data_IF_789236862829
#
_entry.id   IF_789236862829
#
_cell.length_a   1.000
_cell.length_b   1.000
_cell.length_c   1.000
_cell.angle_alpha   90.00
_cell.angle_beta   90.00
_cell.angle_gamma   90.00
#
_symmetry.space_group_name_H-M   'P 1'
#
loop_
_entity.id
_entity.type
_entity.pdbx_description
1 polymer ?
#
# COMPACT_ATOMS: atom_id res chain seq x y z
N UNK A 1 -14.00 -11.54 0.25
CA UNK A 1 -12.50 -12.36 0.09
C UNK A 1 -12.03 -11.10 -0.08
N UNK A 2 -10.22 -11.42 0.96
CA UNK A 2 -9.51 -10.24 -0.15
C UNK A 2 -8.57 -10.60 -0.97
N UNK A 3 -8.39 -9.87 -1.52
CA UNK A 3 -8.07 -9.85 -3.04
C UNK A 3 -6.54 -8.38 -3.42
N UNK A 4 -5.55 -8.52 -4.20
CA UNK A 4 -4.46 -7.80 -4.11
C UNK A 4 -5.21 -6.22 -4.61
N UNK A 5 -6.26 -5.90 -5.11
CA UNK A 5 -6.24 -4.97 -5.35
C UNK A 5 -7.08 -4.34 -4.11
N UNK A 6 -7.77 -4.91 -3.16
CA UNK A 6 -7.97 -4.16 -2.07
C UNK A 6 -6.50 -3.75 -0.98
N UNK A 7 -5.73 -4.32 -1.06
CA UNK A 7 -4.07 -4.35 -0.61
C UNK A 7 -3.98 -2.72 -1.28
N UNK A 8 -3.63 -2.93 -2.51
CA UNK A 8 -2.86 -1.59 -2.95
C UNK A 8 -3.88 -0.33 -2.78
N UNK A 9 -5.26 -0.15 -2.62
CA UNK A 9 -6.04 0.45 -1.84
C UNK A 9 -6.06 0.89 -0.48
N UNK A 10 -5.77 -0.07 -0.34
CA UNK A 10 -6.06 0.35 1.29
C UNK A 10 -4.45 1.42 1.49
N UNK A 11 -3.09 1.06 0.75
CA UNK A 11 -1.84 1.86 0.80
C UNK A 11 -2.54 2.96 0.34
N UNK A 12 -3.32 3.07 -1.12
CA UNK A 12 -3.63 4.56 -1.46
C UNK A 12 -4.02 5.64 -0.05
N UNK A 13 -5.43 4.54 0.37
CA UNK A 13 -5.80 5.45 1.22
C UNK A 13 -5.21 6.04 2.73
N UNK A 14 -3.96 4.67 3.14
CA UNK A 14 -3.12 5.07 4.19
C UNK A 14 -2.27 6.98 3.91
N UNK A 15 -1.73 6.55 2.67
CA UNK A 15 -1.17 7.79 2.00
C UNK A 15 -1.75 9.26 2.03
N UNK A 16 -3.31 8.99 1.48
CA UNK A 16 -4.11 9.67 2.01
C UNK A 16 -4.12 10.70 2.82
N UNK A 17 -4.22 9.73 3.97
CA UNK A 17 -4.41 10.18 5.51
C UNK A 17 -3.57 10.22 6.00
N UNK A 18 -2.52 10.24 5.38
CA UNK A 18 -0.97 11.00 6.35
C UNK A 18 -0.74 12.47 5.15
N UNK A 19 -1.61 12.93 3.83
CA UNK A 19 -1.67 13.76 2.98
C UNK A 19 -0.24 13.73 2.36
N UNK A 20 0.70 12.69 2.32
CA UNK A 20 1.60 12.20 1.15
C UNK A 20 1.27 11.33 0.09
N UNK A 21 2.12 11.68 -0.71
CA UNK A 21 1.86 10.48 -1.82
C UNK A 21 2.79 9.50 -1.68
N UNK A 22 2.31 7.94 -2.68
CA UNK A 22 2.49 7.18 -2.70
C UNK A 22 4.48 7.36 -2.71
N UNK A 23 4.63 7.91 -3.54
CA UNK A 23 5.89 8.01 -3.89
C UNK A 23 7.39 8.93 -2.92
N UNK A 24 5.85 9.45 -1.97
CA UNK A 24 6.77 10.30 -0.88
C UNK A 24 6.95 9.20 0.55
N UNK A 25 5.86 8.47 0.70
CA UNK A 25 5.37 6.93 1.32
C UNK A 25 6.70 6.23 1.51
N UNK A 26 7.14 5.73 -0.12
CA UNK A 26 7.54 4.62 -0.40
C UNK A 26 9.39 5.25 0.03
N UNK A 27 9.60 7.10 -0.36
CA UNK A 27 10.60 7.20 0.39
C UNK A 27 10.90 7.29 1.30
N UNK A 28 10.09 7.49 2.64
CA UNK A 28 10.29 7.69 3.95
C UNK A 28 10.71 6.19 4.37
N UNK A 29 9.80 5.33 3.72
CA UNK A 29 10.09 3.74 3.77
C UNK A 29 10.95 3.38 3.91
N UNK A 30 12.20 4.17 3.33
CA UNK A 30 13.47 3.17 2.72
C UNK A 30 13.48 2.22 1.31
N UNK A 31 12.21 2.38 0.60
CA UNK A 31 12.29 1.73 -0.52
C UNK A 31 12.36 2.86 -1.93
N UNK A 32 12.59 1.64 -2.77
CA UNK A 32 12.39 2.92 -4.33
C UNK A 32 10.83 3.46 -4.35
N UNK A 33 11.55 4.91 -4.59
CA UNK A 33 10.33 5.52 -4.78
C UNK A 33 9.19 5.48 -6.09
N UNK A 34 9.51 4.29 -6.79
CA UNK A 34 8.51 3.92 -7.78
C UNK A 34 7.81 2.87 -7.37
N UNK A 35 7.77 2.02 -6.75
CA UNK A 35 8.13 0.59 -5.73
C UNK A 35 5.85 1.02 -5.95
N UNK A 36 5.34 1.57 -5.30
CA UNK A 36 4.17 1.88 -4.97
C UNK A 36 3.17 2.61 -6.30
N UNK A 37 4.26 2.73 -7.17
CA UNK A 37 3.25 3.21 -8.46
C UNK A 37 2.12 2.51 -9.29
N UNK A 38 1.26 2.66 -9.83
CA UNK A 38 0.70 1.94 -9.80
C UNK A 38 0.70 1.42 -11.11
N UNK A 39 1.26 1.43 -12.00
CA UNK A 39 2.46 0.85 -13.08
C UNK A 39 3.37 -0.19 -12.45
N UNK A 40 3.69 -0.58 -11.04
CA UNK A 40 4.53 -1.52 -10.83
C UNK A 40 3.57 -2.49 -9.96
N UNK A 41 2.03 -2.25 -9.87
CA UNK A 41 0.76 -3.04 -9.56
C UNK A 41 0.48 -4.28 -10.38
N UNK A 42 0.66 -4.24 -11.32
CA UNK A 42 0.42 -5.07 -12.75
C UNK A 42 1.92 -5.31 -13.36
N UNK A 43 1.87 -6.73 -13.53
CA UNK A 43 2.78 -7.32 -14.28
C UNK A 43 2.64 -7.28 -15.57
N UNK A 44 3.61 -7.82 -16.66
CA UNK A 44 3.10 -7.98 -17.96
C UNK A 44 2.38 -9.48 -18.18
N UNK A 45 1.10 -8.96 -19.13
CA UNK A 45 0.50 -10.40 -19.30
C UNK A 45 -0.85 -9.89 -18.13
N UNK A 46 -0.68 -9.03 -17.06
CA UNK A 46 -2.25 -8.86 -16.51
C UNK A 46 -1.61 -9.27 -15.06
N UNK A 47 -1.03 -9.81 -14.83
CA UNK A 47 -0.64 -10.79 -13.38
C UNK A 47 -0.34 -9.65 -12.60
N UNK A 48 -1.34 -9.68 -11.12
CA UNK A 48 -1.51 -8.55 -10.31
C UNK A 48 -0.67 -9.30 -9.57
N UNK A 49 0.29 -8.12 -8.68
CA UNK A 49 1.50 -8.12 -7.96
C UNK A 49 1.06 -7.96 -6.71
N UNK A 50 1.14 -8.98 -5.89
CA UNK A 50 1.28 -8.97 -4.37
C UNK A 50 2.36 -8.18 -3.56
N UNK A 51 2.06 -6.95 -3.15
CA UNK A 51 3.04 -6.68 -1.92
C UNK A 51 3.60 -7.86 -1.05
N UNK A 52 5.08 -7.42 -0.85
CA UNK A 52 5.77 -8.42 0.05
C UNK A 52 5.09 -7.88 1.91
N UNK A 53 5.41 -8.68 1.99
CA UNK A 53 5.34 -8.76 3.66
C UNK A 53 6.08 -7.69 5.08
N UNK A 54 7.38 -7.83 3.89
CA UNK A 54 8.22 -7.00 4.10
C UNK A 54 8.36 -5.54 4.19
N UNK A 55 7.98 -5.12 2.90
CA UNK A 55 7.60 -3.88 1.87
C UNK A 55 6.48 -3.05 3.18
N UNK A 56 5.41 -4.07 3.68
CA UNK A 56 4.46 -3.64 4.27
C UNK A 56 4.84 -3.35 5.64
N UNK A 57 5.93 -4.00 6.12
CA UNK A 57 6.12 -3.37 7.52
C UNK A 57 7.19 -2.57 7.63
N UNK A 58 7.78 -2.13 6.63
CA UNK A 58 8.31 -0.85 6.64
C UNK A 58 7.65 0.48 6.28
N UNK A 59 6.54 0.17 5.66
CA UNK A 59 5.64 1.22 5.54
C UNK A 59 5.04 1.76 6.77
N UNK A 60 4.57 0.47 7.47
CA UNK A 60 3.45 0.83 9.02
C UNK A 60 4.73 1.57 9.91
N UNK A 61 6.52 0.81 9.58
CA UNK A 61 6.85 1.70 10.66
C UNK A 61 7.53 2.73 10.74
N UNK A 62 7.68 3.47 9.08
CA UNK A 62 7.46 4.73 8.27
C UNK A 62 6.15 5.92 8.78
N UNK A 63 5.11 4.87 8.62
CA UNK A 63 4.07 6.12 9.04
C UNK A 63 3.42 5.99 10.29
N UNK A 64 4.29 5.19 11.46
CA UNK A 64 3.82 4.84 12.47
C UNK A 64 2.68 4.70 12.76
N UNK A 65 2.18 3.96 12.10
CA UNK A 65 1.51 2.96 11.60
C UNK A 65 0.96 1.55 12.24
N UNK A 66 0.16 1.22 13.43
CA UNK A 66 -0.14 -0.30 13.73
C UNK A 66 -1.14 -0.83 13.00
N UNK A 67 -1.02 -2.11 13.17
CA UNK A 67 -1.44 -2.83 12.11
C UNK A 67 -3.34 -2.94 12.39
N UNK A 68 -3.73 -2.95 13.20
CA UNK A 68 -4.73 -2.81 13.11
C UNK A 68 -5.52 -1.40 13.06
N UNK A 69 -4.64 -0.59 12.81
CA UNK A 69 -4.82 0.89 12.24
C UNK A 69 -4.94 0.38 10.80
N UNK A 70 -4.30 0.31 10.16
CA UNK A 70 -3.78 -0.20 8.57
C UNK A 70 -4.83 -0.88 8.26
N UNK A 71 -5.75 -1.87 8.88
CA UNK A 71 -6.89 -2.83 8.58
C UNK A 71 -8.23 -1.85 8.16
N UNK A 72 -8.10 -0.69 9.14
CA UNK A 72 -8.85 0.25 9.08
C UNK A 72 -9.25 1.14 7.52
N UNK A 73 -7.63 0.98 6.64
CA UNK A 73 -7.79 1.85 5.39
C UNK A 73 -8.47 0.92 4.10
N UNK A 74 -8.31 -0.45 4.81
CA UNK A 74 -9.41 -1.80 3.71
C UNK A 74 -10.48 -0.95 3.35
N UNK A 75 -10.97 -0.94 1.62
CA UNK A 75 -12.00 -0.83 1.31
C UNK A 75 -13.71 -1.66 2.20
N UNK A 76 -14.50 -0.92 2.57
CA UNK A 76 -15.35 -1.76 3.08
C UNK A 76 -16.51 -2.08 2.02
N UNK A 77 -16.40 -2.93 2.14
CA UNK A 77 -17.36 -3.66 0.99
C UNK A 77 -18.52 -3.01 1.49
N UNK A 78 -19.12 -2.36 0.65
CA UNK A 78 -20.64 -1.43 1.12
C UNK A 78 -21.51 -2.39 0.05
N UNK A 79 -21.93 -3.08 0.74
CA UNK A 79 -22.81 -4.14 0.10
C UNK A 79 -24.18 -3.09 -0.44
#
# INVERSE_FOLDING_TARGET
MIDNAMFWSAIDNLAAAHQISCSHMARISGIDATALNKSKRTGTGGRRYWMSVGTLVKILDATHTEWADFAKYFPQNSK
#
